data_IF_100390133626
#
_entry.id   IF_100390133626
#
_cell.length_a   1.000
_cell.length_b   1.000
_cell.length_c   1.000
_cell.angle_alpha   90.00
_cell.angle_beta   90.00
_cell.angle_gamma   90.00
#
_symmetry.space_group_name_H-M   'P 1'
#
loop_
_entity.id
_entity.type
_entity.pdbx_description
1 polymer ?
#
# COMPACT_ATOMS: atom_id res chain seq x y z
N UNK A 1 46.01 30.54 7.26
CA UNK A 1 44.42 30.65 7.07
C UNK A 1 44.36 29.36 6.92
N UNK A 2 43.65 28.97 8.25
CA UNK A 2 42.76 27.44 8.44
C UNK A 2 41.67 27.45 7.75
N UNK A 3 41.44 26.90 6.88
CA UNK A 3 40.48 26.44 6.17
C UNK A 3 39.34 25.28 7.09
N UNK A 4 38.23 26.14 7.79
CA UNK A 4 37.28 24.99 8.24
C UNK A 4 36.64 24.32 7.39
N UNK A 5 37.36 23.18 8.03
CA UNK A 5 36.63 22.17 7.40
C UNK A 5 34.81 21.47 7.83
N UNK A 6 34.21 22.09 7.64
CA UNK A 6 32.50 22.21 8.27
C UNK A 6 32.48 20.73 7.78
N UNK A 7 32.31 20.22 9.21
CA UNK A 7 32.00 19.19 9.09
C UNK A 7 30.44 19.04 8.33
N UNK A 8 30.60 18.12 7.22
CA UNK A 8 28.77 18.17 6.79
C UNK A 8 28.70 16.93 7.23
N UNK A 9 27.92 16.89 8.09
CA UNK A 9 26.66 15.73 8.96
C UNK A 9 26.48 15.17 7.66
N UNK A 10 26.57 13.74 7.83
CA UNK A 10 26.25 12.93 6.76
C UNK A 10 24.43 12.93 6.27
N UNK A 11 23.83 12.75 4.93
CA UNK A 11 22.65 12.71 5.33
C UNK A 11 21.72 11.34 5.75
N UNK A 12 20.36 11.72 6.86
CA UNK A 12 20.07 10.25 6.99
C UNK A 12 19.22 9.63 6.09
N UNK A 13 19.58 9.85 4.68
CA UNK A 13 18.99 9.04 3.63
C UNK A 13 20.28 8.72 2.76
N UNK A 14 20.10 7.42 2.27
CA UNK A 14 21.62 7.06 1.46
C UNK A 14 20.87 7.42 -0.19
N UNK A 15 22.13 7.28 -0.60
CA UNK A 15 21.60 7.42 -2.24
C UNK A 15 20.33 7.16 -2.71
N UNK A 16 19.89 6.34 -2.74
CA UNK A 16 18.71 5.23 -3.53
C UNK A 16 17.57 6.48 -2.68
N UNK A 17 17.00 6.74 -1.61
CA UNK A 17 16.32 7.23 -0.90
C UNK A 17 16.03 8.49 -1.20
N UNK A 18 17.05 9.40 -1.71
CA UNK A 18 17.27 10.37 -1.71
C UNK A 18 16.91 10.73 -3.15
N UNK A 19 17.67 9.96 -4.55
CA UNK A 19 16.87 9.91 -5.34
C UNK A 19 15.59 9.46 -5.80
N UNK A 20 14.95 8.86 -5.40
CA UNK A 20 13.31 8.80 -5.24
C UNK A 20 12.47 10.19 -4.61
N UNK A 21 13.27 10.86 -3.70
CA UNK A 21 13.12 11.91 -2.85
C UNK A 21 12.92 13.21 -3.63
N UNK A 22 13.71 13.03 -4.60
CA UNK A 22 14.17 14.33 -5.13
C UNK A 22 13.18 13.91 -6.68
N UNK A 23 12.93 12.95 -7.15
CA UNK A 23 12.28 12.31 -8.18
C UNK A 23 10.70 12.56 -8.40
N UNK A 24 10.06 12.88 -6.31
CA UNK A 24 9.09 13.23 -6.47
C UNK A 24 8.97 14.57 -5.67
N UNK A 25 10.07 15.45 -6.05
CA UNK A 25 10.37 17.07 -5.65
C UNK A 25 9.83 16.99 -3.49
N UNK A 26 10.54 16.45 -3.01
CA UNK A 26 10.41 16.61 -1.76
C UNK A 26 11.73 16.15 -0.52
N UNK A 27 12.93 15.97 -1.41
CA UNK A 27 14.67 15.89 -0.91
C UNK A 27 14.80 16.98 0.41
N UNK A 28 14.31 18.06 0.12
CA UNK A 28 15.26 19.03 0.67
C UNK A 28 13.85 19.13 1.90
N UNK A 29 12.76 18.96 2.16
CA UNK A 29 11.85 18.38 3.56
C UNK A 29 12.25 17.36 4.03
N UNK A 30 12.61 16.36 3.20
CA UNK A 30 13.10 15.02 3.80
C UNK A 30 14.27 14.94 4.77
N UNK A 31 14.93 15.69 3.81
CA UNK A 31 15.96 15.44 5.25
C UNK A 31 15.97 16.50 6.30
N UNK A 32 15.73 18.08 6.28
CA UNK A 32 15.09 18.61 7.25
C UNK A 32 14.14 17.48 8.44
N UNK A 33 13.40 16.71 7.89
CA UNK A 33 12.74 15.93 8.56
C UNK A 33 13.44 14.63 9.30
N UNK A 34 14.17 13.80 8.16
CA UNK A 34 14.80 12.80 8.56
C UNK A 34 15.77 12.86 9.61
N UNK A 35 16.79 13.53 9.69
CA UNK A 35 17.38 14.35 10.90
C UNK A 35 16.38 14.85 12.32
N UNK A 36 15.57 15.01 12.46
CA UNK A 36 14.59 14.76 13.48
C UNK A 36 14.02 13.67 14.16
N UNK A 37 13.65 12.82 13.42
CA UNK A 37 13.17 11.64 13.49
C UNK A 37 13.91 10.36 13.23
N UNK A 38 14.86 9.97 12.87
CA UNK A 38 16.01 8.73 12.88
C UNK A 38 16.78 9.15 13.74
N UNK A 39 17.17 8.13 14.54
CA UNK A 39 18.00 7.98 15.81
C UNK A 39 18.64 7.42 15.80
N UNK A 40 19.55 7.02 16.72
CA UNK A 40 21.10 5.80 16.81
C UNK A 40 20.44 5.36 17.78
N UNK A 41 19.19 5.14 18.72
CA UNK A 41 18.44 5.15 20.05
C UNK A 41 17.11 4.49 19.94
N UNK A 42 16.59 4.05 21.00
CA UNK A 42 15.29 3.64 21.06
C UNK A 42 14.56 4.68 22.37
N UNK A 43 13.72 5.71 22.33
CA UNK A 43 13.43 6.33 22.82
C UNK A 43 12.50 5.18 24.01
N UNK A 44 12.17 5.70 25.33
CA UNK A 44 11.55 5.12 25.96
C UNK A 44 10.25 4.45 25.61
N UNK A 45 9.17 4.85 25.05
CA UNK A 45 8.16 4.89 24.31
C UNK A 45 8.28 3.72 23.45
N UNK A 46 9.42 3.69 22.44
CA UNK A 46 9.46 2.49 21.61
C UNK A 46 10.16 1.18 22.58
N UNK A 47 10.66 1.58 23.43
CA UNK A 47 10.85 0.19 24.29
C UNK A 47 9.73 -0.29 24.99
N UNK A 48 9.06 0.88 25.13
CA UNK A 48 7.60 -0.05 26.14
C UNK A 48 7.24 -0.63 24.82
N UNK A 49 6.98 0.06 23.56
CA UNK A 49 6.59 -0.90 22.43
C UNK A 49 6.87 -2.09 22.12
N UNK A 50 8.25 -2.17 22.08
CA UNK A 50 8.62 -3.60 21.52
C UNK A 50 8.30 -4.56 22.70
N UNK A 51 8.50 -4.21 24.03
CA UNK A 51 8.15 -5.09 25.22
C UNK A 51 6.68 -5.95 25.09
N UNK A 52 5.33 -5.30 25.03
CA UNK A 52 4.63 -5.68 24.41
C UNK A 52 4.22 -6.34 23.36
N UNK A 53 5.18 -6.21 22.53
CA UNK A 53 4.69 -7.08 20.95
C UNK A 53 4.55 -8.77 21.22
N UNK A 54 4.11 -9.21 20.83
CA UNK A 54 3.92 -11.03 20.39
C UNK A 54 4.48 -11.34 19.07
N UNK A 55 5.07 -10.41 18.50
CA UNK A 55 6.11 -11.02 16.92
C UNK A 55 7.06 -9.65 16.95
N UNK A 56 7.48 -10.06 15.93
CA UNK A 56 8.33 -9.13 15.05
C UNK A 56 9.28 -9.71 14.11
N UNK A 57 9.01 -8.62 12.87
CA UNK A 57 9.48 -9.14 11.74
C UNK A 57 10.65 -8.72 11.35
N UNK A 58 11.28 -9.73 11.00
CA UNK A 58 13.39 -9.89 10.84
C UNK A 58 13.28 -9.74 8.96
N UNK A 59 14.15 -8.76 8.79
CA UNK A 59 14.75 -8.99 7.45
C UNK A 59 16.35 -8.84 7.12
N UNK A 60 17.21 -10.02 6.76
CA UNK A 60 18.40 -9.92 6.79
C UNK A 60 18.34 -10.40 5.51
N UNK A 61 20.14 -11.12 5.47
CA UNK A 61 20.54 -11.43 4.00
C UNK A 61 21.09 -13.19 4.78
N UNK A 62 20.82 -13.56 3.66
CA UNK A 62 21.35 -15.18 3.93
C UNK A 62 23.09 -15.47 3.68
N UNK A 63 23.40 -16.38 3.76
CA UNK A 63 25.14 -16.32 3.20
C UNK A 63 25.14 -16.46 2.02
N UNK A 64 24.34 -17.40 0.76
CA UNK A 64 23.84 -17.35 -0.47
C UNK A 64 23.68 -15.31 -0.97
N UNK A 65 23.66 -14.58 -0.18
CA UNK A 65 23.75 -12.91 -0.41
C UNK A 65 22.14 -12.71 -0.93
N UNK A 66 21.01 -13.84 -0.44
CA UNK A 66 19.78 -13.42 -0.65
C UNK A 66 19.14 -12.77 0.66
N UNK A 67 18.45 -11.83 0.30
CA UNK A 67 17.29 -11.34 1.16
C UNK A 67 16.31 -12.26 1.52
N UNK A 68 15.94 -12.02 2.69
CA UNK A 68 14.58 -13.07 3.47
C UNK A 68 13.93 -11.87 4.30
N UNK A 69 12.44 -12.33 4.38
CA UNK A 69 11.56 -11.51 5.29
C UNK A 69 11.26 -12.78 6.18
N UNK A 70 11.18 -12.68 7.44
CA UNK A 70 10.95 -13.99 8.38
C UNK A 70 10.09 -12.78 9.43
N UNK A 71 9.51 -13.98 10.44
CA UNK A 71 8.66 -13.46 11.77
C UNK A 71 9.12 -14.36 12.71
N UNK A 72 9.64 -13.37 14.07
CA UNK A 72 9.54 -13.93 15.26
C UNK A 72 8.11 -14.02 15.69
N UNK A 73 8.02 -14.67 16.91
CA UNK A 73 6.86 -15.00 18.00
C UNK A 73 7.42 -15.38 19.13
N UNK A 74 6.58 -14.57 20.43
CA UNK A 74 6.72 -15.55 21.59
C UNK A 74 5.78 -14.01 22.43
N UNK A 75 5.67 -14.96 23.82
CA UNK A 75 4.89 -14.07 25.08
C UNK A 75 5.55 -13.07 24.62
N UNK A 76 4.43 -11.79 24.91
CA UNK A 76 4.89 -10.62 25.30
C UNK A 76 6.11 -10.14 26.71
N UNK A 77 6.82 -9.57 26.08
CA UNK A 77 8.42 -9.28 27.03
C UNK A 77 9.57 -10.14 26.41
N UNK A 78 9.15 -10.93 25.15
CA UNK A 78 10.25 -11.95 24.79
C UNK A 78 11.44 -10.90 24.08
N UNK A 79 10.78 -9.53 24.02
CA UNK A 79 11.64 -8.78 23.19
C UNK A 79 11.92 -7.38 24.12
N UNK A 80 13.19 -7.06 24.59
CA UNK A 80 13.40 -6.24 25.96
C UNK A 80 14.57 -5.23 25.07
N UNK A 81 14.60 -4.21 25.87
CA UNK A 81 15.75 -3.16 25.67
C UNK A 81 16.11 -2.95 26.91
N UNK A 82 17.61 -3.21 27.20
CA UNK A 82 17.68 -2.95 28.27
C UNK A 82 18.65 -1.84 28.61
N UNK A 83 18.89 -1.65 27.28
CA UNK A 83 19.88 -0.32 27.20
C UNK A 83 19.26 0.12 25.68
N UNK A 84 19.43 1.56 25.53
CA UNK A 84 18.30 2.65 24.63
C UNK A 84 19.10 2.08 23.33
N UNK A 85 20.61 1.78 23.48
CA UNK A 85 21.35 1.32 21.58
C UNK A 85 21.17 -0.56 21.66
N UNK A 86 20.56 -0.82 22.44
CA UNK A 86 20.46 -2.12 22.35
C UNK A 86 19.11 -2.80 22.62
N UNK A 87 18.51 -3.41 21.55
CA UNK A 87 17.51 -4.72 21.54
C UNK A 87 17.76 -6.05 21.78
N UNK A 88 16.78 -6.52 23.00
CA UNK A 88 17.73 -8.08 22.80
C UNK A 88 16.00 -8.83 22.83
N UNK A 89 16.05 -9.97 22.14
CA UNK A 89 15.31 -10.84 21.42
C UNK A 89 15.54 -12.13 22.02
N UNK A 90 14.72 -12.40 22.65
CA UNK A 90 14.46 -14.02 23.51
C UNK A 90 13.84 -15.24 22.49
N UNK A 91 14.31 -15.18 21.19
CA UNK A 91 13.92 -15.84 20.12
C UNK A 91 14.91 -16.35 18.97
N UNK A 92 14.89 -16.96 18.34
CA UNK A 92 15.45 -17.51 17.24
C UNK A 92 14.62 -18.36 16.10
N UNK A 93 14.78 -18.13 14.60
CA UNK A 93 14.47 -18.05 13.56
C UNK A 93 14.39 -19.76 13.71
N UNK A 94 13.23 -20.48 13.67
CA UNK A 94 13.01 -21.87 13.77
C UNK A 94 13.12 -22.50 12.60
N UNK A 95 13.10 -23.76 12.66
CA UNK A 95 14.01 -24.79 11.54
C UNK A 95 13.32 -24.79 10.06
N UNK A 96 13.82 -24.70 9.46
CA UNK A 96 13.45 -24.51 7.99
C UNK A 96 13.24 -22.99 7.70
N UNK A 97 13.34 -22.66 8.52
CA UNK A 97 13.89 -20.61 8.32
C UNK A 97 14.81 -19.92 7.45
N UNK A 98 14.35 -19.51 6.13
CA UNK A 98 15.36 -19.09 5.58
C UNK A 98 16.72 -18.27 6.22
N UNK A 99 16.18 -17.68 6.88
CA UNK A 99 17.11 -16.79 8.37
C UNK A 99 17.67 -17.68 9.25
N UNK A 100 17.51 -19.15 9.21
CA UNK A 100 17.89 -19.77 10.57
C UNK A 100 19.48 -20.07 10.87
N UNK A 101 20.44 -19.76 9.66
CA UNK A 101 21.42 -19.24 9.95
C UNK A 101 22.49 -17.41 9.86
N UNK A 102 21.60 -16.88 9.54
CA UNK A 102 21.49 -15.47 9.10
C UNK A 102 21.74 -14.74 9.82
N UNK A 103 21.55 -14.81 11.68
CA UNK A 103 21.21 -14.13 12.54
C UNK A 103 22.42 -14.11 13.48
N UNK A 104 23.45 -13.97 13.02
CA UNK A 104 25.03 -13.79 13.73
C UNK A 104 25.35 -12.98 14.17
N UNK A 105 26.66 -12.64 15.11
CA UNK A 105 27.25 -11.64 15.58
C UNK A 105 27.37 -11.12 14.03
N UNK A 106 27.49 -9.75 14.17
CA UNK A 106 27.84 -8.67 12.98
C UNK A 106 27.14 -8.95 11.76
N UNK A 107 26.14 -9.49 12.05
CA UNK A 107 24.94 -9.90 10.52
C UNK A 107 24.09 -8.51 10.83
N UNK A 108 23.70 -7.75 9.72
CA UNK A 108 22.82 -6.58 9.46
C UNK A 108 21.30 -7.20 9.23
N UNK A 109 20.63 -6.51 9.73
CA UNK A 109 18.86 -6.73 10.36
C UNK A 109 18.42 -5.53 10.12
N UNK A 110 17.00 -5.64 9.60
CA UNK A 110 15.95 -5.19 9.55
C UNK A 110 15.18 -5.78 10.33
N UNK A 111 14.65 -4.68 11.47
CA UNK A 111 13.37 -5.26 12.59
C UNK A 111 11.78 -4.68 12.18
N UNK A 112 11.18 -4.69 12.00
CA UNK A 112 9.88 -4.32 12.48
C UNK A 112 8.98 -4.66 13.63
N UNK A 113 8.99 -4.03 14.29
CA UNK A 113 7.59 -3.90 15.15
C UNK A 113 6.35 -3.55 15.14
N UNK A 114 5.03 -4.39 14.84
CA UNK A 114 4.16 -3.68 14.39
C UNK A 114 3.37 -4.48 15.13
N UNK A 115 2.05 -3.78 15.82
CA UNK A 115 0.55 -3.83 16.05
C UNK A 115 -0.49 -3.81 15.86
N UNK A 116 -1.28 -5.04 14.96
CA UNK A 116 -2.33 -4.51 14.06
C UNK A 116 -3.08 -4.24 14.61
N UNK A 117 -3.43 -4.64 16.07
CA UNK A 117 -4.93 -4.03 16.40
C UNK A 117 -4.72 -2.30 16.55
N UNK A 118 -3.88 -1.81 16.75
CA UNK A 118 -3.20 -0.79 16.87
C UNK A 118 -2.83 0.02 15.79
N UNK A 119 -2.70 -0.60 15.07
CA UNK A 119 -1.73 0.29 13.31
C UNK A 119 -0.91 0.64 13.96
N UNK A 120 -0.08 0.37 14.85
CA UNK A 120 1.26 0.99 15.45
C UNK A 120 2.19 0.53 14.90
N UNK A 121 3.43 0.62 14.55
CA UNK A 121 4.87 0.06 14.30
C UNK A 121 5.62 0.99 14.26
N UNK A 122 7.20 0.46 14.26
CA UNK A 122 8.23 0.92 14.64
C UNK A 122 9.49 0.74 13.76
N UNK A 123 10.37 0.66 13.10
CA UNK A 123 11.55 0.16 13.04
C UNK A 123 12.78 0.20 13.44
N UNK A 124 13.41 -0.45 13.55
CA UNK A 124 14.53 -0.34 14.06
C UNK A 124 15.44 -1.40 12.37
N UNK A 125 16.78 -0.68 12.52
CA UNK A 125 17.80 -1.34 11.74
C UNK A 125 19.07 -1.49 12.29
N UNK A 126 19.96 -2.34 12.16
CA UNK A 126 21.32 -2.23 13.08
C UNK A 126 22.06 -3.57 12.84
N UNK A 127 22.65 -3.74 13.69
CA UNK A 127 23.70 -5.20 13.36
C UNK A 127 23.76 -6.02 14.57
N UNK A 128 23.82 -6.94 14.21
CA UNK A 128 23.28 -8.02 15.56
C UNK A 128 24.85 -7.85 16.27
N UNK A 129 24.74 -7.75 17.79
CA UNK A 129 25.87 -7.37 18.69
C UNK A 129 26.27 -8.46 19.00
N UNK A 130 25.42 -9.48 19.88
CA UNK A 130 25.50 -10.98 19.93
C UNK A 130 24.20 -11.30 19.76
N UNK A 131 24.76 -13.30 20.09
CA UNK A 131 23.57 -14.52 19.34
C UNK A 131 24.38 -15.98 19.80
N UNK A 132 22.79 -16.18 20.83
CA UNK A 132 23.37 -17.63 21.18
C UNK A 132 22.17 -18.55 20.79
N UNK A 133 22.15 -19.66 21.70
CA UNK A 133 20.81 -20.62 21.12
C UNK A 133 19.66 -20.24 21.38
N UNK A 134 19.82 -19.14 22.43
CA UNK A 134 18.24 -18.40 22.55
C UNK A 134 17.40 -17.10 22.38
N UNK A 135 18.86 -16.54 21.65
CA UNK A 135 18.27 -15.22 21.09
C UNK A 135 19.43 -14.48 20.63
N UNK A 136 19.07 -13.57 20.23
CA UNK A 136 20.23 -12.33 19.66
C UNK A 136 19.84 -10.89 20.19
N UNK A 137 20.74 -9.70 20.34
CA UNK A 137 20.95 -9.07 20.69
C UNK A 137 21.01 -8.34 19.37
N UNK A 138 20.73 -6.86 19.33
CA UNK A 138 20.78 -5.72 18.18
C UNK A 138 21.28 -4.32 18.19
N UNK A 139 22.30 -3.91 17.99
CA UNK A 139 23.18 -2.59 18.34
C UNK A 139 22.12 -1.74 17.39
N UNK A 140 21.61 -0.88 17.70
CA UNK A 140 20.45 0.21 17.29
C UNK A 140 21.48 0.77 16.13
N UNK A 141 21.58 1.20 15.05
CA UNK A 141 21.96 1.76 13.89
C UNK A 141 20.83 3.16 14.03
N UNK A 142 19.80 2.98 13.68
CA UNK A 142 18.68 3.68 12.85
C UNK A 142 17.31 3.26 13.85
N UNK A 143 16.37 4.29 14.42
CA UNK A 143 15.31 3.68 14.90
C UNK A 143 14.39 5.42 15.05
N UNK A 144 13.38 4.49 14.33
CA UNK A 144 11.94 5.49 14.17
C UNK A 144 10.46 4.91 13.73
N UNK A 145 9.44 6.11 14.05
CA UNK A 145 8.32 5.69 13.92
C UNK A 145 7.67 5.63 12.52
N UNK A 146 6.73 4.54 12.47
CA UNK A 146 6.05 4.67 10.81
C UNK A 146 4.69 4.91 11.29
N UNK A 147 4.13 5.63 9.79
CA UNK A 147 2.69 6.41 9.73
C UNK A 147 1.89 4.71 9.72
N UNK A 148 0.64 4.78 10.12
CA UNK A 148 -0.31 3.65 10.57
C UNK A 148 -0.87 3.31 9.23
N UNK A 149 -0.62 3.96 7.85
CA UNK A 149 -1.58 3.62 6.76
C UNK A 149 -1.17 2.15 6.10
N UNK A 150 -2.67 1.84 5.66
CA UNK A 150 -2.34 0.49 4.90
C UNK A 150 -2.09 -0.90 5.86
N UNK A 151 -2.47 -0.82 6.93
CA UNK A 151 -2.68 -1.95 8.22
C UNK A 151 -4.24 -1.95 8.60
N UNK A 152 -4.39 -3.32 8.18
CA UNK A 152 -5.72 -3.82 8.57
C UNK A 152 -5.68 -4.36 9.91
N UNK A 153 -6.64 -3.56 10.88
CA UNK A 153 -6.40 -4.31 12.35
C UNK A 153 -7.10 -5.93 12.31
N UNK A 154 -5.87 -6.37 13.19
CA UNK A 154 -6.38 -7.66 14.01
C UNK A 154 -6.12 -8.00 15.21
N UNK A 155 -6.97 -8.22 15.98
CA UNK A 155 -6.23 -9.01 16.86
C UNK A 155 -5.76 -10.46 17.54
N UNK A 156 -4.82 -10.76 18.20
CA UNK A 156 -4.67 -11.99 18.37
C UNK A 156 -4.62 -12.59 19.22
N UNK A 157 -4.23 -14.07 19.27
CA UNK A 157 -4.30 -15.20 20.19
C UNK A 157 -2.97 -16.00 19.71
N UNK A 158 -2.96 -17.31 20.67
CA UNK A 158 -2.16 -18.30 20.67
C UNK A 158 -2.90 -19.69 20.92
N UNK A 159 -2.85 -20.07 19.40
CA UNK A 159 -3.67 -21.58 19.70
C UNK A 159 -2.36 -22.31 19.67
N UNK A 160 -0.87 -22.30 20.41
CA UNK A 160 -0.29 -23.32 21.49
C UNK A 160 0.58 -22.32 21.80
N UNK A 161 1.91 -22.65 22.70
CA UNK A 161 2.63 -22.19 23.38
C UNK A 161 3.97 -21.55 22.50
N UNK A 162 4.38 -20.82 22.30
CA UNK A 162 5.22 -19.91 20.73
C UNK A 162 6.21 -21.00 21.40
N UNK A 163 6.75 -21.08 22.39
CA UNK A 163 8.02 -21.76 23.07
C UNK A 163 8.18 -23.03 22.74
N UNK A 164 6.80 -23.53 22.05
CA UNK A 164 6.80 -25.22 21.86
C UNK A 164 6.85 -25.45 20.64
N UNK A 165 8.14 -26.26 20.09
CA UNK A 165 8.15 -26.84 18.92
C UNK A 165 7.15 -27.12 17.79
N UNK A 166 6.67 -26.43 17.15
CA UNK A 166 5.92 -27.60 16.26
C UNK A 166 6.13 -28.18 15.22
N UNK A 167 5.87 -29.57 14.96
CA UNK A 167 5.81 -30.16 13.39
C UNK A 167 5.50 -29.23 12.23
N UNK A 168 6.76 -28.31 11.86
CA UNK A 168 6.39 -27.96 10.49
C UNK A 168 6.68 -28.58 9.30
N UNK A 169 5.26 -28.66 8.38
CA UNK A 169 6.06 -29.28 7.37
C UNK A 169 6.70 -28.38 6.44
N UNK A 170 7.97 -28.83 5.60
CA UNK A 170 8.63 -27.45 4.76
C UNK A 170 8.73 -28.02 3.57
N UNK A 171 8.04 -26.93 2.74
CA UNK A 171 7.98 -27.06 1.01
C UNK A 171 8.93 -26.09 0.53
N UNK A 172 10.02 -26.10 -0.47
CA UNK A 172 10.44 -25.11 -1.46
C UNK A 172 10.15 -25.51 -2.82
N UNK A 173 10.73 -24.29 -3.32
CA UNK A 173 10.81 -24.40 -4.77
C UNK A 173 11.59 -23.24 -5.57
N UNK A 174 11.55 -23.40 -7.13
CA UNK A 174 11.72 -22.06 -7.88
C UNK A 174 10.90 -21.44 -8.53
N UNK A 175 9.80 -22.01 -8.71
CA UNK A 175 8.76 -21.64 -9.50
C UNK A 175 7.06 -21.97 -8.42
N UNK A 176 6.47 -20.87 -9.21
CA UNK A 176 5.27 -20.95 -7.63
C UNK A 176 4.45 -21.43 -8.10
N UNK A 177 3.96 -22.52 -6.41
CA UNK A 177 2.82 -23.48 -7.12
C UNK A 177 1.64 -23.12 -7.15
N UNK A 178 0.35 -23.87 -6.78
CA UNK A 178 -1.08 -23.37 -6.90
C UNK A 178 -1.48 -22.72 -5.47
N UNK A 179 -0.69 -23.64 -4.39
CA UNK A 179 -1.10 -23.32 -3.36
C UNK A 179 -0.07 -21.51 -3.02
N UNK A 180 0.69 -21.53 -3.15
CA UNK A 180 1.88 -20.02 -3.14
C UNK A 180 0.83 -19.18 -3.80
N UNK A 181 0.68 -19.06 -5.16
CA UNK A 181 -0.18 -18.26 -6.16
C UNK A 181 -2.06 -18.20 -5.28
N UNK A 182 -2.20 -19.12 -4.95
CA UNK A 182 -3.77 -19.03 -3.95
C UNK A 182 -3.56 -18.27 -3.28
N UNK A 183 -2.15 -18.64 -1.67
CA UNK A 183 -1.82 -17.24 -0.40
C UNK A 183 -1.28 -15.83 -1.00
N UNK A 184 -0.95 -15.49 -2.17
CA UNK A 184 -0.40 -14.57 -2.19
C UNK A 184 -2.05 -14.02 -3.04
N UNK A 185 -2.59 -14.56 -3.70
CA UNK A 185 -3.57 -13.49 -4.36
C UNK A 185 -4.74 -12.85 -3.00
N UNK A 186 -4.57 -14.32 -2.07
CA UNK A 186 -5.75 -14.10 -0.72
C UNK A 186 -5.04 -12.46 -0.03
N UNK A 187 -4.02 -12.50 -0.06
CA UNK A 187 -3.34 -11.87 1.00
C UNK A 187 -3.71 -10.20 0.75
N UNK A 188 -3.70 -9.73 1.96
CA UNK A 188 -4.31 -8.26 2.40
C UNK A 188 -3.06 -7.32 2.50
N UNK A 189 -2.02 -8.29 3.34
CA UNK A 189 -1.02 -7.70 3.86
C UNK A 189 0.10 -8.81 3.42
N UNK A 190 1.56 -8.30 3.41
CA UNK A 190 2.79 -8.78 3.34
C UNK A 190 3.85 -8.28 4.06
N UNK A 191 5.07 -8.48 4.05
CA UNK A 191 5.92 -8.01 4.60
C UNK A 191 7.63 -7.99 3.34
N UNK A 192 8.14 -7.09 3.06
CA UNK A 192 9.24 -6.88 2.58
C UNK A 192 10.49 -6.24 3.32
N UNK A 193 11.33 -7.70 3.38
CA UNK A 193 13.13 -7.14 3.26
C UNK A 193 13.66 -6.76 1.80
N UNK A 194 15.00 -5.57 2.23
CA UNK A 194 15.28 -4.76 1.45
C UNK A 194 16.88 -5.00 1.80
N UNK A 195 17.67 -4.68 1.18
CA UNK A 195 19.24 -4.07 1.28
C UNK A 195 20.30 -3.57 0.49
N UNK A 196 21.07 -2.81 0.92
CA UNK A 196 21.77 -2.07 0.36
C UNK A 196 23.30 -2.12 0.72
N UNK A 197 24.64 -2.80 0.40
CA UNK A 197 25.79 -2.62 0.30
C UNK A 197 26.57 -1.40 -0.07
N UNK A 198 26.62 -0.10 0.52
CA UNK A 198 27.24 1.05 0.37
C UNK A 198 28.46 0.97 -0.46
N UNK A 199 28.61 1.34 -1.73
CA UNK A 199 29.72 1.32 -2.15
C UNK A 199 30.12 -0.70 -2.78
N UNK A 200 29.13 -1.19 -2.47
CA UNK A 200 29.63 -2.88 -2.26
C UNK A 200 30.36 -3.44 -0.87
N UNK A 201 30.63 -2.66 -0.05
CA UNK A 201 30.75 -3.02 1.44
C UNK A 201 30.07 -3.57 1.94
N UNK A 202 30.10 -4.55 2.13
CA UNK A 202 28.58 -5.92 3.31
C UNK A 202 29.05 -5.26 4.90
N UNK A 203 30.33 -4.59 4.93
CA UNK A 203 30.74 -4.35 6.60
C UNK A 203 29.54 -3.00 6.60
N UNK A 204 28.98 -2.65 5.79
CA UNK A 204 28.48 -1.43 5.60
C UNK A 204 26.94 -1.77 5.27
N UNK A 205 26.46 -2.93 5.19
CA UNK A 205 25.30 -3.81 4.99
C UNK A 205 24.19 -2.58 5.48
N UNK A 206 23.02 -1.95 5.14
CA UNK A 206 22.10 -1.91 5.75
C UNK A 206 21.27 -2.42 4.95
N UNK A 207 19.66 -3.30 6.11
CA UNK A 207 18.98 -3.80 5.63
C UNK A 207 17.42 -3.50 5.92
N UNK A 208 16.44 -3.55 5.79
CA UNK A 208 15.05 -3.21 6.03
C UNK A 208 14.29 -3.67 5.89
N UNK A 209 12.98 -3.95 7.04
CA UNK A 209 11.98 -4.80 6.64
C UNK A 209 11.16 -3.91 6.54
N UNK A 210 9.55 -4.13 5.77
CA UNK A 210 8.39 -2.84 5.89
C UNK A 210 7.51 -3.90 5.75
N UNK A 211 6.31 -3.31 5.83
CA UNK A 211 4.72 -3.65 5.71
C UNK A 211 4.73 -3.62 4.56
N UNK A 212 3.79 -3.91 3.72
CA UNK A 212 2.88 -3.23 2.68
C UNK A 212 1.38 -4.44 2.96
N UNK A 213 0.34 -3.45 2.27
CA UNK A 213 -1.04 -3.57 2.46
C UNK A 213 -1.95 -3.36 1.51
N UNK A 214 -2.85 -3.37 1.21
CA UNK A 214 -4.01 -3.51 0.18
C UNK A 214 -5.22 -4.54 0.26
N UNK A 215 -6.34 -4.42 -0.56
CA UNK A 215 -7.35 -5.15 -0.34
C UNK A 215 -6.64 -6.26 -1.04
N UNK A 216 -7.24 -7.76 -1.04
CA UNK A 216 -7.44 -9.27 -1.66
C UNK A 216 -7.14 -8.70 -3.34
N UNK A 217 -6.31 -9.44 -3.75
CA UNK A 217 -6.17 -9.29 -5.52
C UNK A 217 -5.11 -7.68 -5.77
N UNK A 218 -4.10 -7.54 -4.52
CA UNK A 218 -3.86 -5.69 -5.00
C UNK A 218 -2.03 -6.69 -5.52
N UNK A 219 -1.77 -7.70 -5.46
CA UNK A 219 -1.06 -8.16 -5.62
C UNK A 219 -1.34 -8.92 -6.91
N UNK A 220 -1.17 -8.91 -8.42
CA UNK A 220 -0.84 -9.75 -9.59
C UNK A 220 -0.37 -10.63 -9.71
N UNK A 221 -0.06 -11.99 -9.88
CA UNK A 221 0.22 -13.29 -10.13
C UNK A 221 0.39 -13.05 -12.09
N UNK A 222 1.69 -13.16 -12.43
CA UNK A 222 1.67 -13.60 -13.73
C UNK A 222 3.19 -14.45 -14.01
N UNK A 223 2.72 -16.03 -14.19
CA UNK A 223 3.72 -16.72 -14.02
C UNK A 223 4.12 -16.33 -12.75
N UNK A 224 5.62 -16.36 -12.40
CA UNK A 224 6.45 -15.96 -11.52
C UNK A 224 7.00 -14.73 -10.69
N UNK A 225 5.99 -13.95 -11.59
CA UNK A 225 6.44 -12.07 -11.98
C UNK A 225 5.40 -11.74 -10.72
N UNK A 226 5.30 -10.98 -9.97
CA UNK A 226 4.19 -10.52 -8.99
C UNK A 226 4.38 -9.10 -9.28
N UNK A 227 3.37 -8.34 -9.61
CA UNK A 227 3.43 -6.62 -9.99
C UNK A 227 2.49 -6.24 -8.53
N UNK A 228 3.51 -5.26 -8.16
CA UNK A 228 2.66 -4.43 -7.02
C UNK A 228 2.85 -3.33 -6.48
N UNK A 229 1.88 -2.85 -6.46
CA UNK A 229 1.61 -1.25 -6.37
C UNK A 229 2.37 -0.49 -4.80
N UNK A 230 2.75 0.58 -5.23
CA UNK A 230 2.52 1.09 -4.11
C UNK A 230 2.46 2.67 -3.96
N UNK A 231 1.71 2.59 -2.57
CA UNK A 231 0.48 3.62 -2.70
C UNK A 231 1.48 4.63 -1.87
N UNK A 232 1.13 5.84 -1.42
CA UNK A 232 0.93 7.09 -0.76
C UNK A 232 1.90 6.49 0.30
N UNK A 233 2.72 7.04 1.61
CA UNK A 233 3.60 6.89 2.49
C UNK A 233 4.06 8.12 2.74
N UNK A 234 4.96 7.38 3.69
CA UNK A 234 5.81 8.68 4.43
C UNK A 234 6.95 9.53 4.08
N UNK A 235 6.85 9.17 2.65
CA UNK A 235 7.91 9.92 1.62
C UNK A 235 9.66 9.13 2.01
N UNK A 236 9.51 8.05 3.05
CA UNK A 236 11.32 7.83 3.38
C UNK A 236 11.62 6.84 2.00
N UNK A 237 10.58 6.43 1.73
CA UNK A 237 11.41 5.19 0.67
C UNK A 237 12.15 4.64 0.58
N UNK A 238 12.55 4.03 2.12
CA UNK A 238 13.59 3.08 2.42
C UNK A 238 13.63 1.61 1.42
N UNK A 239 12.45 1.11 1.23
CA UNK A 239 12.45 -0.25 0.40
C UNK A 239 12.87 0.00 -0.76
N UNK A 240 12.14 1.29 -1.33
CA UNK A 240 12.21 1.72 -2.91
C UNK A 240 13.98 2.20 -3.01
N UNK A 241 13.88 2.71 -2.28
CA UNK A 241 15.52 3.49 -2.36
C UNK A 241 16.56 2.33 -2.53
N UNK A 242 16.59 1.11 -1.31
CA UNK A 242 17.29 -0.25 -1.75
C UNK A 242 17.05 -0.77 -2.95
N UNK A 243 15.45 -1.10 -3.38
CA UNK A 243 15.19 -1.61 -4.80
C UNK A 243 15.94 -0.98 -5.99
N UNK A 244 15.92 0.36 -5.68
CA UNK A 244 16.89 1.35 -6.68
C UNK A 244 18.09 0.98 -7.04
N UNK A 245 19.00 0.51 -5.92
CA UNK A 245 20.60 0.29 -5.90
C UNK A 245 21.02 -0.97 -6.26
N UNK A 246 20.33 -2.15 -5.71
CA UNK A 246 20.12 -3.14 -5.26
C UNK A 246 18.89 -4.25 -5.15
N UNK A 247 18.43 -4.54 -6.77
CA UNK A 247 17.09 -5.15 -7.11
C UNK A 247 16.97 -6.15 -6.47
N UNK A 248 17.13 -6.55 -5.32
CA UNK A 248 16.91 -8.11 -4.79
C UNK A 248 15.70 -7.83 -3.76
N UNK A 249 14.68 -8.55 -3.09
CA UNK A 249 14.45 -8.52 -2.38
C UNK A 249 13.44 -9.94 -1.95
N UNK A 250 13.32 -9.95 0.02
CA UNK A 250 13.06 -10.94 0.48
C UNK A 250 11.20 -10.76 0.59
N UNK A 251 10.32 -11.73 0.40
CA UNK A 251 8.91 -11.40 0.69
C UNK A 251 8.38 -12.40 2.00
N UNK A 252 7.74 -12.08 2.71
CA UNK A 252 6.99 -13.04 3.97
C UNK A 252 5.31 -12.88 3.12
N UNK A 253 4.33 -13.72 3.12
CA UNK A 253 3.31 -13.72 3.46
C UNK A 253 2.94 -14.51 4.58
N UNK A 254 2.12 -14.05 5.15
CA UNK A 254 1.31 -14.77 6.83
C UNK A 254 0.07 -15.34 6.27
N UNK A 255 -0.63 -16.46 6.63
CA UNK A 255 -1.71 -17.12 6.59
C UNK A 255 -2.27 -15.97 7.84
N UNK A 256 -2.81 -15.10 8.48
CA UNK A 256 -3.49 -14.94 9.59
C UNK A 256 -4.24 -16.08 10.06
N UNK A 257 -5.29 -17.00 9.80
CA UNK A 257 -5.95 -17.60 10.36
C UNK A 257 -5.27 -19.42 10.62
N UNK A 258 -4.83 -19.84 9.96
CA UNK A 258 -3.34 -20.71 9.73
C UNK A 258 -2.40 -20.66 10.59
N UNK A 259 -1.40 -19.73 10.80
CA UNK A 259 -0.32 -19.66 10.88
C UNK A 259 0.90 -20.37 9.82
N UNK A 260 0.33 -20.43 8.68
CA UNK A 260 1.22 -20.85 7.55
C UNK A 260 1.92 -19.45 6.94
N UNK A 261 3.10 -19.45 6.60
CA UNK A 261 4.63 -18.71 6.27
C UNK A 261 4.16 -18.66 4.55
N UNK A 262 4.57 -18.17 3.94
CA UNK A 262 5.37 -18.41 2.55
C UNK A 262 6.40 -17.42 2.56
N UNK A 263 7.38 -17.78 2.25
CA UNK A 263 8.66 -16.45 2.05
C UNK A 263 9.41 -16.64 1.40
N UNK A 264 9.64 -15.62 -0.32
CA UNK A 264 10.15 -15.67 -1.55
C UNK A 264 11.12 -14.84 -1.26
N UNK A 265 12.23 -15.39 -2.30
CA UNK A 265 13.32 -14.91 -2.56
C UNK A 265 13.31 -14.02 -4.05
N UNK A 266 13.79 -12.99 -4.61
CA UNK A 266 13.90 -12.71 -5.88
C UNK A 266 14.57 -11.38 -6.05
N UNK A 267 14.03 -10.89 -8.16
CA UNK A 267 14.59 -9.35 -7.94
C UNK A 267 13.49 -8.64 -8.56
N UNK A 268 14.07 -7.54 -8.87
CA UNK A 268 12.85 -6.46 -8.64
C UNK A 268 13.12 -5.25 -9.62
N UNK A 269 11.93 -4.78 -10.30
CA UNK A 269 12.05 -3.79 -10.85
C UNK A 269 10.92 -2.55 -10.39
N UNK A 270 11.65 -1.25 -10.63
CA UNK A 270 10.45 -0.26 -10.38
C UNK A 270 9.72 0.53 -11.28
N UNK A 271 8.64 0.37 -11.64
CA UNK A 271 8.11 1.28 -12.81
C UNK A 271 7.75 2.39 -12.32
N UNK A 272 8.22 3.69 -12.69
CA UNK A 272 7.40 4.81 -12.70
C UNK A 272 6.35 6.03 -12.73
N UNK A 273 5.65 5.28 -14.15
CA UNK A 273 4.73 5.78 -14.80
C UNK A 273 4.54 4.88 -15.84
N UNK A 274 3.45 4.95 -16.55
CA UNK A 274 3.01 4.50 -17.27
C UNK A 274 1.17 3.96 -17.52
N UNK A 275 0.44 3.88 -18.67
CA UNK A 275 -0.86 3.46 -18.31
C UNK A 275 -1.08 2.31 -17.15
N UNK A 276 -0.40 1.48 -17.06
CA UNK A 276 -0.26 0.27 -16.21
C UNK A 276 -0.57 1.02 -14.65
N UNK A 277 0.38 2.39 -14.13
CA UNK A 277 0.21 2.86 -12.76
C UNK A 277 -1.25 3.40 -12.66
N UNK A 278 -1.38 4.09 -14.01
CA UNK A 278 -2.58 5.20 -14.19
C UNK A 278 -4.00 4.48 -13.61
N UNK A 279 -3.81 3.13 -14.53
CA UNK A 279 -5.39 2.38 -14.13
C UNK A 279 -5.08 1.86 -12.97
N UNK A 280 -3.98 1.26 -12.03
CA UNK A 280 -4.45 1.02 -10.51
C UNK A 280 -4.63 2.27 -9.78
N UNK A 281 -5.91 2.28 -8.87
CA UNK A 281 -6.76 3.08 -7.54
C UNK A 281 -5.56 3.33 -6.54
N UNK A 282 -5.63 4.51 -6.81
CA UNK A 282 -3.98 4.97 -5.60
C UNK A 282 -2.89 4.58 -5.74
N UNK A 283 -2.19 3.94 -6.74
CA UNK A 283 -0.72 3.48 -6.74
C UNK A 283 -0.27 5.18 -7.64
N UNK A 284 0.68 5.19 -6.51
CA UNK A 284 1.74 6.27 -7.61
C UNK A 284 3.08 5.66 -8.64
N UNK A 285 3.18 4.88 -8.77
CA UNK A 285 3.97 3.65 -8.92
C UNK A 285 3.98 2.46 -8.78
N UNK A 286 4.31 1.38 -9.75
CA UNK A 286 4.41 -0.11 -9.05
C UNK A 286 5.99 -0.94 -9.09
N UNK A 287 6.18 -1.94 -8.66
CA UNK A 287 7.33 -2.63 -8.72
C UNK A 287 7.13 -4.12 -8.99
N UNK A 288 7.71 -4.43 -9.65
CA UNK A 288 7.99 -6.32 -10.10
C UNK A 288 8.42 -6.95 -9.20
N UNK A 289 8.60 -8.28 -8.75
CA UNK A 289 9.08 -9.22 -8.41
C UNK A 289 9.33 -10.24 -8.71
N UNK A 290 10.29 -11.07 -9.44
CA UNK A 290 10.16 -12.13 -9.97
C UNK A 290 11.37 -13.06 -9.18
N UNK A 291 9.99 -14.06 -8.55
CA UNK A 291 10.50 -15.05 -8.01
C UNK A 291 11.70 -16.17 -8.33
N UNK A 292 12.66 -16.12 -7.42
CA UNK A 292 13.85 -16.93 -7.28
C UNK A 292 13.47 -18.26 -6.73
N UNK A 293 13.27 -18.30 -5.50
CA UNK A 293 12.88 -19.50 -4.60
C UNK A 293 11.85 -18.71 -3.88
N UNK A 294 11.16 -20.15 -3.03
CA UNK A 294 10.60 -19.72 -2.17
C UNK A 294 10.48 -21.06 -1.35
N UNK A 295 10.15 -20.57 0.34
CA UNK A 295 9.89 -21.51 1.15
C UNK A 295 8.45 -21.48 2.21
N UNK A 296 7.49 -22.01 2.08
CA UNK A 296 6.69 -22.72 3.00
C UNK A 296 6.63 -23.17 3.92
N UNK A 297 6.37 -23.17 5.04
CA UNK A 297 6.25 -23.37 6.88
C UNK A 297 5.13 -23.37 6.74
N UNK A 298 4.07 -24.74 6.91
CA UNK A 298 2.78 -25.16 7.46
C UNK A 298 2.76 -24.83 9.17
N UNK A 299 1.71 -24.44 9.05
CA UNK A 299 1.75 -24.05 11.06
C UNK A 299 2.36 -23.17 11.86
N UNK A 300 3.62 -22.68 10.91
CA UNK A 300 4.97 -22.05 11.72
C UNK A 300 4.69 -21.41 12.38
N UNK A 301 3.77 -20.63 12.75
CA UNK A 301 3.37 -19.59 13.69
C UNK A 301 2.64 -20.53 15.02
N UNK A 302 2.56 -19.73 16.22
CA UNK A 302 1.47 -20.18 17.30
C UNK A 302 0.38 -19.28 17.19
N UNK A 303 0.96 -18.16 16.75
CA UNK A 303 -0.29 -16.71 16.82
C UNK A 303 -1.52 -16.95 15.60
N UNK A 304 -2.68 -16.64 15.89
CA UNK A 304 -3.80 -16.59 15.31
C UNK A 304 -3.92 -15.22 15.16
N UNK A 305 -4.65 -14.69 14.31
CA UNK A 305 -5.59 -13.04 14.27
C UNK A 305 -6.67 -13.45 13.51
N UNK A 306 -7.65 -12.61 14.39
CA UNK A 306 -9.16 -12.44 13.84
C UNK A 306 -8.91 -11.44 13.29
N UNK A 307 -9.70 -11.03 12.12
CA UNK A 307 -9.77 -9.55 11.19
C UNK A 307 -10.38 -9.17 11.97
N UNK A 308 -10.22 -7.84 12.11
CA UNK A 308 -11.26 -6.47 12.83
C UNK A 308 -11.44 -5.35 11.50
N UNK A 309 -10.53 -4.63 11.03
CA UNK A 309 -11.53 -3.00 10.15
C UNK A 309 -10.20 -3.09 9.33
N UNK A 310 -10.96 -2.79 7.95
CA UNK A 310 -9.65 -2.25 7.04
C UNK A 310 -9.28 -0.80 7.25
N UNK A 311 -8.01 -0.72 6.99
CA UNK A 311 -7.37 0.69 7.30
C UNK A 311 -8.53 1.21 5.94
N UNK A 312 -8.01 2.49 6.73
CA UNK A 312 -9.35 3.84 5.91
C UNK A 312 -8.05 4.00 4.14
N UNK A 313 -7.14 4.28 4.54
CA UNK A 313 -6.01 4.07 3.32
C UNK A 313 -6.24 3.28 2.39
N UNK A 314 -6.46 1.79 2.85
CA UNK A 314 -6.63 0.15 1.73
C UNK A 314 -8.34 0.65 1.02
N UNK A 315 -9.31 1.27 1.58
CA UNK A 315 -10.16 1.11 1.28
C UNK A 315 -10.54 2.44 0.02
N UNK A 316 -9.26 2.90 -0.01
CA UNK A 316 -8.99 4.28 -1.29
C UNK A 316 -8.17 3.43 -1.76
N UNK A 317 -7.59 2.40 -1.68
CA UNK A 317 -6.92 1.71 -2.73
C UNK A 317 -8.28 0.53 -3.92
N UNK A 318 -7.46 0.28 -5.36
CA UNK A 318 -8.26 -0.75 -6.22
C UNK A 318 -7.61 -1.99 -6.33
N UNK A 319 -8.21 -2.53 -6.73
CA UNK A 319 -7.34 -4.19 -7.13
C UNK A 319 -7.11 -4.33 -8.70
N UNK A 320 -6.28 -5.53 -9.41
CA UNK A 320 -5.84 -5.24 -10.23
C UNK A 320 -7.22 -6.05 -11.56
N UNK A 321 -8.35 -6.41 -10.36
CA UNK A 321 -9.34 -6.40 -11.71
C UNK A 321 -10.02 -5.09 -11.88
N UNK A 322 -10.44 -4.64 -11.03
CA UNK A 322 -10.83 -2.93 -11.07
C UNK A 322 -9.68 -2.13 -12.26
N UNK A 323 -8.50 -2.24 -12.54
CA UNK A 323 -7.62 -1.89 -13.02
C UNK A 323 -7.61 -2.46 -14.12
N UNK A 324 -7.96 -3.48 -14.16
CA UNK A 324 -8.30 -4.14 -15.73
C UNK A 324 -9.39 -3.32 -16.37
N UNK A 325 -10.35 -3.47 -15.72
CA UNK A 325 -12.12 -2.90 -16.28
C UNK A 325 -11.57 -1.31 -16.40
N UNK A 326 -10.82 -0.65 -15.50
CA UNK A 326 -10.69 0.54 -16.19
C UNK A 326 -9.88 0.91 -17.64
N UNK A 327 -8.99 -0.11 -18.03
CA UNK A 327 -8.44 0.03 -19.11
C UNK A 327 -8.98 -0.35 -20.23
N UNK A 328 -10.04 -1.33 -20.08
CA UNK A 328 -11.26 -1.22 -20.93
C UNK A 328 -12.23 -0.43 -21.15
N UNK A 329 -12.55 0.38 -20.30
CA UNK A 329 -13.41 1.30 -20.79
C UNK A 329 -12.63 2.25 -21.11
N UNK A 330 -10.93 3.00 -20.59
CA UNK A 330 -10.55 4.04 -21.26
C UNK A 330 -10.20 3.79 -23.05
N UNK A 331 -10.31 1.80 -23.20
CA UNK A 331 -10.03 1.54 -24.72
C UNK A 331 -11.66 2.09 -25.20
N UNK A 332 -12.34 2.52 -24.49
CA UNK A 332 -13.77 2.66 -25.29
C UNK A 332 -13.91 3.98 -24.86
N UNK A 333 -13.24 5.44 -24.64
CA UNK A 333 -13.67 6.53 -24.43
C UNK A 333 -14.40 7.40 -25.48
N UNK A 334 -13.93 7.15 -27.02
CA UNK A 334 -14.84 7.79 -27.75
C UNK A 334 -16.19 7.13 -27.96
N UNK A 335 -16.53 5.90 -27.50
CA UNK A 335 -17.95 5.41 -27.68
C UNK A 335 -19.04 5.68 -26.95
N UNK A 336 -19.80 5.97 -27.33
CA UNK A 336 -21.02 5.73 -26.47
C UNK A 336 -21.52 4.03 -26.00
N UNK A 337 -21.26 4.23 -24.79
CA UNK A 337 -21.26 3.04 -23.91
C UNK A 337 -22.83 3.07 -23.03
N UNK A 338 -23.29 1.77 -22.74
CA UNK A 338 -24.58 1.64 -22.04
C UNK A 338 -24.80 1.82 -20.91
N UNK A 339 -25.03 2.10 -19.92
CA UNK A 339 -24.90 2.19 -18.59
C UNK A 339 -26.48 2.06 -18.16
N UNK A 340 -26.77 1.69 -17.11
CA UNK A 340 -27.64 1.91 -15.91
C UNK A 340 -27.60 2.63 -15.20
N UNK A 341 -28.69 3.08 -14.40
CA UNK A 341 -28.76 3.79 -13.46
C UNK A 341 -29.27 2.47 -12.02
N UNK A 342 -28.40 2.55 -10.74
CA UNK A 342 -27.80 1.39 -9.96
C UNK A 342 -29.01 1.97 -8.91
N UNK A 343 -28.85 3.37 -8.70
CA UNK A 343 -29.65 4.00 -7.49
C UNK A 343 -29.77 5.17 -7.94
N UNK A 344 -31.14 5.46 -6.92
CA UNK A 344 -31.62 6.94 -6.88
C UNK A 344 -31.70 7.58 -5.95
N UNK A 345 -31.45 9.07 -5.33
CA UNK A 345 -31.11 9.60 -4.25
C UNK A 345 -31.73 10.83 -4.67
N UNK A 346 -32.74 11.32 -3.74
CA UNK A 346 -33.59 12.35 -3.92
C UNK A 346 -32.80 13.60 -2.30
N UNK A 347 -32.28 14.42 -3.36
CA UNK A 347 -31.35 15.40 -2.05
C UNK A 347 -32.42 16.38 -2.30
N UNK A 348 -33.13 16.82 -2.38
CA UNK A 348 -34.26 18.20 -2.61
C UNK A 348 -35.56 17.58 -3.38
N UNK A 349 -36.77 18.37 -3.05
CA UNK A 349 -37.90 18.82 -3.65
C UNK A 349 -37.34 18.71 -5.55
N UNK A 350 -36.43 19.44 -6.14
CA UNK A 350 -35.84 19.61 -7.26
C UNK A 350 -34.81 19.05 -7.40
N UNK A 351 -34.03 18.48 -6.92
CA UNK A 351 -32.86 17.78 -7.03
C UNK A 351 -32.80 16.32 -7.07
N UNK A 352 -32.40 15.52 -7.95
CA UNK A 352 -32.02 14.15 -7.68
C UNK A 352 -31.09 13.57 -8.29
N UNK A 353 -29.94 12.77 -7.37
CA UNK A 353 -28.60 12.44 -7.19
C UNK A 353 -29.01 10.57 -8.15
N UNK A 354 -28.41 10.47 -9.35
CA UNK A 354 -28.63 9.39 -10.19
C UNK A 354 -27.04 8.71 -10.25
N UNK A 355 -27.21 7.16 -9.55
CA UNK A 355 -25.61 6.34 -9.50
C UNK A 355 -25.92 5.70 -10.34
N UNK A 356 -24.56 5.59 -11.68
CA UNK A 356 -24.76 4.98 -12.89
C UNK A 356 -23.48 3.66 -12.94
N UNK A 357 -24.05 2.72 -13.20
CA UNK A 357 -22.81 1.88 -13.86
C UNK A 357 -22.62 1.27 -15.66
N UNK A 358 -21.72 1.15 -15.32
CA UNK A 358 -21.56 0.41 -17.45
C UNK A 358 -22.21 -0.61 -16.99
N UNK A 359 -23.25 -1.38 -18.16
CA UNK A 359 -24.06 -1.99 -18.68
C UNK A 359 -23.14 -3.07 -19.75
N UNK A 360 -21.98 -2.53 -19.74
CA UNK A 360 -21.71 -3.59 -20.77
C UNK A 360 -20.04 -4.60 -20.07
N UNK A 361 -20.24 -4.57 -18.97
CA UNK A 361 -19.26 -5.45 -18.79
C UNK A 361 -17.70 -5.11 -18.45
N UNK A 362 -17.23 -3.19 -19.00
CA UNK A 362 -16.08 -2.75 -18.99
C UNK A 362 -16.53 -1.81 -18.23
N UNK A 363 -15.37 -1.38 -16.56
CA UNK A 363 -15.08 -0.99 -15.95
C UNK A 363 -15.78 0.90 -16.07
N UNK A 364 -15.86 1.58 -15.18
CA UNK A 364 -15.81 3.03 -15.04
C UNK A 364 -14.63 3.68 -15.60
N UNK A 365 -14.88 4.82 -16.98
CA UNK A 365 -13.60 5.30 -17.05
C UNK A 365 -12.44 6.41 -16.44
N UNK A 366 -11.51 6.29 -16.26
CA UNK A 366 -10.99 7.32 -15.46
C UNK A 366 -11.85 8.56 -15.45
N UNK A 367 -11.68 9.58 -14.41
CA UNK A 367 -11.73 10.96 -14.37
C UNK A 367 -11.43 11.88 -13.32
N UNK A 368 -11.18 13.39 -13.90
CA UNK A 368 -10.58 14.37 -12.66
C UNK A 368 -11.83 15.03 -12.07
N UNK A 369 -11.65 15.18 -10.74
CA UNK A 369 -12.32 16.27 -10.23
C UNK A 369 -13.24 17.48 -10.97
N UNK A 370 -14.47 17.30 -11.18
CA UNK A 370 -14.58 18.65 -11.70
C UNK A 370 -15.32 18.34 -13.46
N UNK A 371 -15.00 16.90 -13.89
CA UNK A 371 -15.44 16.46 -15.17
C UNK A 371 -17.17 16.67 -15.24
N UNK A 372 -17.39 16.46 -16.53
CA UNK A 372 -18.74 16.26 -16.50
C UNK A 372 -18.82 14.91 -17.56
N UNK A 373 -19.89 14.12 -17.02
CA UNK A 373 -20.30 13.07 -18.26
C UNK A 373 -21.57 13.49 -19.56
N UNK A 374 -20.81 13.49 -20.58
CA UNK A 374 -22.03 13.27 -22.04
C UNK A 374 -23.05 11.90 -21.57
N UNK A 375 -24.17 12.37 -21.74
CA UNK A 375 -25.36 12.10 -21.55
C UNK A 375 -25.81 12.14 -22.84
N UNK A 376 -26.37 10.76 -23.82
CA UNK A 376 -27.29 10.90 -24.94
C UNK A 376 -28.58 9.63 -24.37
N UNK A 377 -29.69 11.03 -24.50
CA UNK A 377 -30.71 10.08 -23.80
C UNK A 377 -32.31 10.02 -24.97
N UNK A 378 -32.59 8.99 -24.90
CA UNK A 378 -34.13 8.83 -26.12
C UNK A 378 -34.99 9.09 -25.00
N UNK A 379 -36.07 10.49 -26.01
CA UNK A 379 -37.26 10.81 -25.51
C UNK A 379 -38.08 10.27 -26.51
N UNK A 380 -39.67 10.22 -26.06
CA UNK A 380 -40.43 10.01 -26.88
C UNK A 380 -40.84 11.36 -27.61
N UNK A 381 -41.01 10.83 -28.71
CA UNK A 381 -41.65 11.80 -29.58
C UNK A 381 -41.07 12.75 -30.14
N UNK A 382 -39.43 12.08 -29.74
CA UNK A 382 -38.41 12.83 -30.50
C UNK A 382 -37.71 11.97 -31.53
N UNK A 383 -36.88 12.29 -32.14
CA UNK A 383 -36.29 11.22 -33.63
C UNK A 383 -35.52 10.66 -33.45
N UNK A 384 -34.35 12.07 -32.67
CA UNK A 384 -32.97 11.59 -32.47
C UNK A 384 -33.02 11.72 -30.59
N UNK A 385 -32.03 11.15 -30.12
CA UNK A 385 -31.56 11.22 -28.76
C UNK A 385 -30.97 12.52 -29.05
N UNK A 386 -31.33 13.52 -27.13
CA UNK A 386 -30.80 14.59 -26.87
C UNK A 386 -29.47 14.24 -25.99
N UNK A 387 -28.57 15.03 -26.85
CA UNK A 387 -27.34 15.49 -25.84
C UNK A 387 -27.49 16.46 -24.26
N UNK A 388 -27.28 15.67 -23.20
CA UNK A 388 -26.53 16.95 -22.31
C UNK A 388 -25.41 16.13 -21.57
N UNK A 389 -24.71 17.39 -20.74
CA UNK A 389 -23.61 16.99 -19.95
C UNK A 389 -24.14 17.18 -18.17
N UNK A 390 -23.89 16.68 -17.64
CA UNK A 390 -23.82 16.84 -16.25
C UNK A 390 -22.82 16.81 -15.43
N UNK A 391 -22.13 17.27 -14.57
CA UNK A 391 -20.80 17.52 -13.83
C UNK A 391 -21.37 16.21 -12.98
N UNK A 392 -19.91 15.29 -12.50
CA UNK A 392 -19.88 14.30 -11.89
C UNK A 392 -19.59 14.94 -10.49
N UNK A 393 -20.74 14.14 -9.83
CA UNK A 393 -20.53 14.59 -7.88
C UNK A 393 -19.98 13.20 -7.19
N UNK A 394 -19.52 12.46 -7.94
CA UNK A 394 -19.16 11.58 -7.08
C UNK A 394 -17.34 11.84 -6.40
N UNK A 395 -16.62 10.99 -5.76
CA UNK A 395 -15.69 11.08 -5.61
C UNK A 395 -14.85 9.96 -6.76
N UNK A 396 -13.64 10.75 -7.16
CA UNK A 396 -12.76 9.52 -8.04
C UNK A 396 -12.69 8.35 -7.74
N UNK A 397 -12.57 8.20 -6.41
CA UNK A 397 -12.25 6.63 -5.74
C UNK A 397 -13.95 6.08 -6.11
N UNK A 398 -14.92 6.34 -6.02
CA UNK A 398 -16.24 5.28 -5.85
C UNK A 398 -16.55 4.48 -6.91
N UNK A 399 -17.22 3.74 -7.01
CA UNK A 399 -17.35 2.54 -7.68
C UNK A 399 -18.23 2.67 -8.94
N UNK A 400 -19.03 3.79 -8.56
CA UNK A 400 -20.24 4.45 -9.54
C UNK A 400 -19.86 5.58 -9.80
N UNK A 401 -20.56 6.24 -10.88
CA UNK A 401 -20.81 7.50 -11.38
C UNK A 401 -21.86 8.29 -10.66
N UNK A 402 -21.53 9.15 -10.12
CA UNK A 402 -22.99 9.97 -9.79
C UNK A 402 -22.70 11.30 -10.17
N UNK A 403 -24.14 11.69 -10.72
CA UNK A 403 -24.65 13.05 -11.19
C UNK A 403 -25.70 13.34 -10.64
N UNK A 404 -25.99 14.65 -9.84
CA UNK A 404 -26.94 15.74 -9.45
C UNK A 404 -27.53 16.28 -10.07
N UNK A 405 -28.61 16.09 -10.49
CA UNK A 405 -29.71 17.04 -11.52
C UNK A 405 -30.66 17.75 -10.79
N UNK A 406 -30.78 18.82 -11.23
CA UNK A 406 -31.67 20.01 -10.82
C UNK A 406 -33.40 19.62 -11.99
N UNK A 407 -34.31 19.55 -11.51
CA UNK A 407 -35.52 19.68 -12.58
C UNK A 407 -35.46 20.98 -13.14
N UNK A 408 -34.86 21.06 -14.19
CA UNK A 408 -35.00 22.71 -14.85
C UNK A 408 -34.58 22.58 -16.55
N UNK A 409 -35.81 21.61 -17.02
CA UNK A 409 -35.55 21.47 -18.58
C UNK A 409 -36.19 20.46 -18.95
N UNK A 410 -36.27 19.53 -20.18
CA UNK A 410 -36.89 18.85 -20.89
C UNK A 410 -36.51 17.44 -20.34
N UNK A 411 -35.06 17.07 -20.54
CA UNK A 411 -34.02 16.25 -20.49
C UNK A 411 -34.10 15.51 -18.82
N UNK A 412 -33.60 16.76 -18.18
CA UNK A 412 -34.30 16.63 -16.48
C UNK A 412 -35.50 16.43 -15.81
N UNK A 413 -36.19 17.08 -16.51
CA UNK A 413 -37.47 16.87 -16.02
C UNK A 413 -38.13 14.96 -16.31
N UNK A 414 -37.89 14.63 -17.81
CA UNK A 414 -37.43 13.42 -17.91
C UNK A 414 -37.06 12.41 -16.79
N UNK A 415 -35.93 12.56 -16.62
CA UNK A 415 -35.39 11.68 -15.75
C UNK A 415 -35.60 11.80 -14.52
N UNK A 416 -35.99 12.82 -13.99
CA UNK A 416 -36.62 12.87 -12.99
C UNK A 416 -38.66 11.66 -12.97
N UNK A 417 -39.05 12.25 -13.90
CA UNK A 417 -40.35 11.36 -13.96
C UNK A 417 -39.54 10.41 -14.24
N UNK A 418 -38.89 9.19 -14.68
CA UNK A 418 -38.77 8.24 -15.52
C UNK A 418 -37.27 7.52 -15.37
N UNK A 419 -36.60 8.31 -14.36
CA UNK A 419 -35.05 7.70 -13.91
C UNK A 419 -35.42 6.48 -12.99
N UNK A 420 -35.78 5.55 -13.21
CA UNK A 420 -35.90 4.56 -11.58
C UNK A 420 -34.28 3.62 -11.82
N UNK A 421 -34.42 2.75 -11.07
CA UNK A 421 -32.94 1.63 -10.98
C UNK A 421 -33.33 0.94 -11.95
N UNK A 422 -32.34 0.52 -12.66
CA UNK A 422 -32.61 -0.21 -13.93
C UNK A 422 -32.70 0.74 -15.14
N UNK A 423 -32.96 1.79 -14.91
CA UNK A 423 -33.33 2.67 -16.45
C UNK A 423 -32.06 2.65 -17.41
N UNK A 424 -31.48 2.33 -18.51
CA UNK A 424 -30.42 1.85 -19.87
C UNK A 424 -30.90 3.74 -20.19
N UNK A 425 -29.74 3.90 -19.79
CA UNK A 425 -29.06 5.51 -20.67
C UNK A 425 -27.43 5.11 -21.09
N UNK A 426 -27.12 6.01 -22.15
CA UNK A 426 -26.05 6.20 -22.81
C UNK A 426 -25.00 7.67 -22.19
N UNK A 427 -23.47 6.64 -22.01
CA UNK A 427 -22.67 8.06 -21.70
C UNK A 427 -21.69 7.42 -22.36
N UNK A 428 -20.83 8.44 -22.82
CA UNK A 428 -19.38 8.56 -23.38
C UNK A 428 -18.51 8.85 -21.86
N UNK A 429 -16.98 8.80 -22.16
CA UNK A 429 -16.29 8.74 -21.32
C UNK A 429 -16.58 10.63 -20.77
N UNK A 430 -16.06 10.61 -19.43
CA UNK A 430 -16.19 12.65 -18.84
C UNK A 430 -14.95 13.19 -19.73
N UNK A 431 -15.46 14.38 -19.34
CA UNK A 431 -14.40 15.47 -20.34
C UNK A 431 -14.90 16.73 -19.82
N UNK A 432 -13.75 17.54 -20.07
CA UNK A 432 -13.75 18.85 -19.53
C UNK A 432 -12.59 19.02 -18.97
N UNK A 433 -12.30 20.70 -18.93
CA UNK A 433 -10.77 20.95 -17.97
C UNK A 433 -11.21 21.81 -16.76
N UNK A 434 -12.75 22.23 -16.22
CA UNK A 434 -12.77 22.54 -14.85
C UNK A 434 -12.27 21.43 -13.72
N UNK A 435 -11.55 22.08 -13.07
CA UNK A 435 -10.44 20.96 -12.19
C UNK A 435 -9.78 21.62 -10.93
N UNK A 436 -9.59 21.01 -10.08
CA UNK A 436 -8.58 21.33 -9.34
C UNK A 436 -7.06 20.97 -9.60
N UNK A 437 -5.87 21.51 -9.17
CA UNK A 437 -4.50 20.78 -9.13
C UNK A 437 -4.45 20.28 -7.84
N UNK A 438 -4.70 18.69 -7.58
CA UNK A 438 -4.61 17.97 -6.47
C UNK A 438 -2.74 18.26 -5.98
N UNK A 439 -1.52 19.19 -6.43
CA UNK A 439 -0.34 19.18 -6.48
C UNK A 439 0.12 20.33 -6.18
N UNK A 440 -0.78 21.78 -6.28
CA UNK A 440 -0.93 22.26 -5.08
C UNK A 440 -1.10 22.30 -3.89
N UNK A 441 -0.35 23.06 -2.77
CA UNK A 441 -0.45 22.73 -1.64
C UNK A 441 -0.72 24.04 -0.81
N UNK A 442 -2.05 24.68 -1.56
CA UNK A 442 -2.09 25.68 -0.83
C UNK A 442 -3.72 25.71 -0.54
N UNK A 443 -4.06 26.23 0.33
CA UNK A 443 -5.48 25.97 0.46
C UNK A 443 -6.61 26.00 -0.17
N UNK A 444 -7.42 25.51 -0.48
CA UNK A 444 -8.34 25.63 -1.59
C UNK A 444 -9.97 26.33 -1.25
N UNK A 445 -10.10 27.16 -1.90
CA UNK A 445 -11.47 28.02 -1.19
C UNK A 445 -12.63 27.52 -2.71
N UNK A 446 -13.58 26.75 -2.42
CA UNK A 446 -14.72 26.00 -2.99
C UNK A 446 -15.85 27.04 -3.19
N UNK A 447 -16.05 28.17 -4.16
CA UNK A 447 -17.23 28.82 -3.80
C UNK A 447 -18.52 28.34 -5.32
N UNK A 448 -19.56 28.06 -5.00
CA UNK A 448 -20.44 27.72 -5.74
C UNK A 448 -22.13 28.23 -5.35
N UNK A 449 -22.69 28.50 -6.62
CA UNK A 449 -24.64 28.41 -6.29
C UNK A 449 -25.05 27.70 -7.01
N UNK A 450 -26.23 26.98 -6.48
CA UNK A 450 -27.06 26.44 -7.06
C UNK A 450 -26.46 24.84 -7.22
N UNK A 451 -26.90 24.25 -8.29
CA UNK A 451 -26.27 23.27 -9.08
C UNK A 451 -25.05 22.93 -8.80
N UNK A 452 -24.62 24.37 -8.87
CA UNK A 452 -22.74 24.51 -9.26
C UNK A 452 -21.98 24.13 -8.00
N UNK A 453 -22.73 23.46 -7.60
CA UNK A 453 -21.90 23.02 -6.23
C UNK A 453 -21.45 21.40 -6.60
N UNK A 454 -22.07 20.79 -7.56
CA UNK A 454 -21.97 19.14 -8.06
C UNK A 454 -20.26 19.21 -8.21
N UNK A 455 -19.50 20.19 -9.31
CA UNK A 455 -17.87 20.13 -9.17
C UNK A 455 -17.29 20.10 -8.10
N UNK A 456 -18.17 21.16 -7.22
CA UNK A 456 -16.81 21.66 -5.57
C UNK A 456 -16.95 20.55 -4.93
N UNK A 457 -18.36 19.50 -5.05
CA UNK A 457 -18.21 18.54 -3.89
C UNK A 457 -17.29 17.34 -4.65
N UNK A 458 -17.09 16.56 -5.72
CA UNK A 458 -16.23 15.85 -6.29
C UNK A 458 -14.54 16.71 -6.35
N UNK A 459 -13.99 17.73 -6.00
CA UNK A 459 -13.13 18.58 -5.82
C UNK A 459 -12.93 18.30 -4.08
N UNK A 460 -13.99 18.24 -3.62
CA UNK A 460 -13.69 18.08 -2.14
C UNK A 460 -13.88 16.70 -1.38
N UNK A 461 -14.38 16.38 -1.92
CA UNK A 461 -13.97 14.21 -2.41
C UNK A 461 -12.41 14.27 -2.38
N UNK A 462 -11.85 14.79 -3.20
CA UNK A 462 -10.79 14.81 -3.61
C UNK A 462 -9.76 15.20 -3.42
N UNK A 463 -9.74 15.94 -2.39
CA UNK A 463 -8.97 16.75 -1.55
C UNK A 463 -8.79 16.29 -0.40
N UNK A 464 -9.89 15.47 0.28
CA UNK A 464 -10.02 14.41 1.27
C UNK A 464 -9.35 13.25 1.20
N UNK A 465 -9.59 12.76 -0.11
CA UNK A 465 -8.67 11.51 -0.29
C UNK A 465 -7.61 11.69 -0.16
N UNK A 466 -6.83 12.82 -0.28
CA UNK A 466 -5.21 13.51 -0.42
C UNK A 466 -5.24 13.73 1.04
N UNK A 467 -6.25 13.76 2.12
CA UNK A 467 -5.75 14.05 3.45
C UNK A 467 -5.53 15.60 3.60
N UNK A 468 -6.30 16.29 2.52
CA UNK A 468 -6.30 17.95 2.76
C UNK A 468 -7.58 18.86 2.86
#
# INVERSE_FOLDING_TARGET
MDEQRVDIVPSPWHEGERRIQQRVGVADRMEVFGRKVIRDFLPEQHRAFYRQLPLLLVGAVDPAGDPWASVLEGQPGFIDSPDPRLLAIRARPTAGDPLANALEAGAAVGLLGIELHTRRRNRLNGTVAAADAHGYSVAVGHAFGNCPQYIQTRDYSFARDPASAAPTAIESGTSLDAAGRAAIAAADTFFIASYLDPEGERARRGVDVSHRGGKAGFVRIDGDTLTIPDFAGNLHFNTLGNLLLNPRAGLLFIDFASGDLLQLTGSTEIVFDGDEVRSFQGAERLWRFTVRAWVRRRGALALRFAFGEWSPNSLLTGSWDQASARRAAESLRSRWRPFRIARVVEESAVVRSFHLEPADGAGLPLFTAGQHLPLRIGLPGHERPLLRNYTISAAPSDDLLRISVKRDGLVSSWLHAHGAEGTAIEARAPEGDFGIDPTIKRPAVLLSAGIGITPMLTMAHRLHELGR
#
